data_IF_886967215819
#
_entry.id   IF_886967215819
#
_cell.length_a   1.000
_cell.length_b   1.000
_cell.length_c   1.000
_cell.angle_alpha   90.00
_cell.angle_beta   90.00
_cell.angle_gamma   90.00
#
_symmetry.space_group_name_H-M   'P 1'
#
loop_
_entity.id
_entity.type
_entity.pdbx_description
1 polymer ?
#
# COMPACT_ATOMS: atom_id res chain seq x y z
N UNK A 1 23.29 1.19 8.82
CA UNK A 1 21.61 1.97 8.63
C UNK A 1 20.92 1.43 7.81
N UNK A 2 19.68 0.97 8.11
CA UNK A 2 18.91 0.22 7.31
C UNK A 2 17.94 1.23 6.38
N UNK A 3 18.07 1.32 5.28
CA UNK A 3 17.30 1.88 4.62
C UNK A 3 15.75 0.73 4.50
N UNK A 4 14.49 1.66 5.37
CA UNK A 4 13.63 1.21 5.79
C UNK A 4 12.75 0.61 4.37
N UNK A 5 12.41 -0.38 3.88
CA UNK A 5 11.87 -0.76 2.61
C UNK A 5 10.49 0.74 2.41
N UNK A 6 10.45 0.71 1.34
CA UNK A 6 8.62 1.47 1.50
C UNK A 6 7.88 0.51 1.84
N UNK A 7 7.73 -0.67 1.75
CA UNK A 7 7.00 -2.08 2.40
C UNK A 7 6.82 -1.93 4.16
N UNK A 8 8.23 -1.77 4.47
CA UNK A 8 8.14 -1.45 5.98
C UNK A 8 7.51 -0.60 6.24
N UNK A 9 7.81 0.97 5.74
CA UNK A 9 6.82 2.02 6.04
C UNK A 9 5.36 2.22 5.67
N UNK A 10 4.54 1.62 4.45
CA UNK A 10 3.12 0.84 4.51
C UNK A 10 2.36 0.17 5.75
N UNK A 11 3.78 -0.85 5.99
CA UNK A 11 2.85 -1.20 7.22
C UNK A 11 2.81 -0.93 8.54
N UNK A 12 4.16 -0.56 8.80
CA UNK A 12 3.73 0.46 10.22
C UNK A 12 2.93 1.68 10.29
N UNK A 13 2.81 2.20 8.69
CA UNK A 13 1.32 3.19 8.50
C UNK A 13 0.33 2.41 9.11
N UNK A 14 0.13 1.62 8.30
CA UNK A 14 -1.36 0.27 8.30
C UNK A 14 -1.42 0.21 9.90
N UNK A 15 -0.79 -0.01 10.48
CA UNK A 15 -0.77 -0.84 12.11
C UNK A 15 -0.83 0.60 13.09
N UNK A 16 -0.28 1.47 12.67
CA UNK A 16 -0.35 3.14 13.53
C UNK A 16 -1.74 3.36 13.26
N UNK A 17 -2.38 3.42 11.84
CA UNK A 17 -3.73 3.90 11.56
C UNK A 17 -4.91 2.87 13.02
N UNK A 18 -4.66 1.64 12.74
CA UNK A 18 -5.40 0.46 13.21
C UNK A 18 -5.15 0.66 14.92
N UNK A 19 -4.11 1.00 15.23
CA UNK A 19 -3.99 1.60 16.99
C UNK A 19 -4.83 2.96 17.04
N UNK A 20 -4.29 3.84 15.98
CA UNK A 20 -5.18 5.31 16.68
C UNK A 20 -6.30 5.01 16.34
N UNK A 21 -7.51 5.17 15.36
CA UNK A 21 -8.32 4.47 14.62
C UNK A 21 -9.51 3.56 15.16
N UNK A 22 -9.07 2.23 15.83
CA UNK A 22 -9.53 0.91 15.65
C UNK A 22 -9.79 -0.03 14.46
N UNK A 23 -9.28 0.83 13.38
CA UNK A 23 -9.82 0.30 12.43
C UNK A 23 -9.11 0.46 11.36
N UNK A 24 -9.34 -0.54 10.41
CA UNK A 24 -8.45 -0.72 8.98
C UNK A 24 -9.05 0.72 8.31
N UNK A 25 -8.09 1.12 7.43
CA UNK A 25 -8.38 2.25 6.45
C UNK A 25 -9.09 1.57 5.19
N UNK A 26 -9.91 2.29 4.73
CA UNK A 26 -10.78 2.25 3.57
C UNK A 26 -9.84 1.90 2.50
N UNK A 27 -8.93 3.02 2.43
CA UNK A 27 -7.70 2.95 1.08
C UNK A 27 -6.50 3.41 1.31
N UNK A 28 -5.62 2.79 0.80
CA UNK A 28 -4.20 3.64 0.69
C UNK A 28 -4.03 4.29 -0.46
N UNK A 29 -3.52 5.62 -0.35
CA UNK A 29 -3.27 6.24 -1.40
C UNK A 29 -1.70 6.20 -1.66
N UNK A 30 -1.22 5.81 -3.13
CA UNK A 30 0.23 5.62 -3.22
C UNK A 30 0.44 5.96 -4.67
N UNK A 31 1.78 6.97 -4.26
CA UNK A 31 2.28 7.61 -5.63
C UNK A 31 2.50 6.76 -6.32
N UNK A 32 2.98 6.70 -7.71
CA UNK A 32 3.13 5.61 -9.00
C UNK A 32 5.07 5.02 -8.68
N UNK A 33 5.93 5.92 -7.82
CA UNK A 33 6.90 5.90 -7.57
C UNK A 33 6.87 4.87 -6.48
N UNK A 34 6.74 5.35 -5.61
CA UNK A 34 6.12 4.75 -4.20
C UNK A 34 5.56 3.18 -4.37
N UNK A 35 4.60 3.23 -5.20
CA UNK A 35 3.91 2.00 -5.82
C UNK A 35 4.80 0.86 -6.70
N UNK A 36 5.63 1.30 -7.61
CA UNK A 36 6.50 0.68 -8.63
C UNK A 36 7.46 0.01 -7.59
N UNK A 37 7.99 0.58 -6.55
CA UNK A 37 9.05 0.15 -5.59
C UNK A 37 8.32 -0.98 -4.25
N UNK A 38 6.89 -0.54 -4.32
CA UNK A 38 6.47 -1.98 -3.63
C UNK A 38 6.18 -3.07 -4.30
N UNK A 39 6.01 -2.89 -5.51
CA UNK A 39 5.62 -3.79 -6.60
C UNK A 39 6.89 -4.41 -7.10
N UNK A 40 8.12 -4.10 -6.29
CA UNK A 40 9.47 -4.77 -6.52
C UNK A 40 9.73 -5.76 -5.26
N UNK A 41 8.33 -5.35 -4.24
CA UNK A 41 8.36 -6.92 -3.17
C UNK A 41 7.63 -8.01 -3.81
N UNK A 42 7.93 -9.30 -3.26
CA UNK A 42 6.95 -10.42 -3.65
C UNK A 42 6.05 -10.53 -3.12
N UNK A 43 5.87 -10.55 -2.08
CA UNK A 43 4.40 -10.63 -1.24
C UNK A 43 4.02 -9.33 -1.57
N UNK A 44 3.79 -8.12 -1.54
CA UNK A 44 2.70 -7.38 -2.18
C UNK A 44 2.08 -7.63 -3.79
N UNK A 45 3.71 -7.27 -4.29
CA UNK A 45 2.96 -7.76 -6.16
C UNK A 45 2.26 -9.22 -5.78
N UNK A 46 2.61 -10.26 -5.46
CA UNK A 46 1.63 -11.34 -5.45
C UNK A 46 0.22 -11.04 -4.59
N UNK A 47 0.42 -10.46 -3.31
CA UNK A 47 -1.31 -10.21 -2.91
C UNK A 47 -1.92 -8.72 -3.46
N UNK A 48 -1.04 -7.93 -4.22
CA UNK A 48 -1.93 -6.98 -5.39
C UNK A 48 -2.94 -7.49 -6.55
N UNK A 49 -1.87 -8.59 -7.32
CA UNK A 49 -2.06 -8.94 -9.01
C UNK A 49 -2.67 -9.95 -8.31
N UNK A 50 -3.26 -10.72 -7.29
CA UNK A 50 -4.26 -11.75 -7.36
C UNK A 50 -5.14 -11.10 -6.74
N UNK A 51 -5.48 -10.24 -6.07
CA UNK A 51 -6.88 -9.48 -6.00
C UNK A 51 -6.87 -8.90 -6.83
N UNK A 52 -6.27 -8.31 -7.84
CA UNK A 52 -6.55 -8.13 -9.34
C UNK A 52 -6.99 -8.73 -10.63
N UNK A 53 -7.99 -9.35 -10.22
CA UNK A 53 -8.98 -10.02 -11.54
C UNK A 53 -9.32 -8.49 -12.41
N UNK A 54 -9.16 -6.97 -11.79
CA UNK A 54 -9.37 -6.53 -12.68
C UNK A 54 -7.71 -4.71 -12.53
N UNK A 55 -7.46 -4.59 -13.25
CA UNK A 55 -6.24 -3.49 -12.92
C UNK A 55 -7.05 -2.71 -12.79
N UNK A 56 -8.10 -2.48 -12.20
CA UNK A 56 -8.64 -1.57 -10.94
C UNK A 56 -9.14 -1.52 -10.12
N UNK A 57 -9.02 -2.53 -9.78
CA UNK A 57 -9.65 -3.11 -8.44
C UNK A 57 -8.80 -4.10 -7.56
N UNK A 58 -7.22 -3.17 -7.61
CA UNK A 58 -6.12 -4.07 -6.93
C UNK A 58 -6.79 -3.62 -5.37
N UNK A 59 -6.35 -4.78 -4.70
CA UNK A 59 -6.47 -4.34 -3.30
C UNK A 59 -5.46 -4.89 -2.82
N UNK A 60 -4.96 -4.56 -1.14
CA UNK A 60 -3.80 -5.70 -0.37
C UNK A 60 -4.47 -5.65 1.21
N UNK A 61 -4.54 -6.56 1.71
CA UNK A 61 -4.91 -6.93 2.78
C UNK A 61 -6.25 -6.62 2.70
N UNK A 62 -7.11 -6.93 1.64
CA UNK A 62 -8.77 -6.64 1.42
C UNK A 62 -8.98 -4.80 1.50
N UNK A 63 -7.99 -3.39 1.20
CA UNK A 63 -7.67 -2.25 1.55
C UNK A 63 -7.55 -1.91 0.53
N UNK A 64 -8.01 -1.13 -0.64
CA UNK A 64 -8.33 -0.62 -1.72
C UNK A 64 -7.12 0.01 -2.17
N UNK A 65 -6.21 -0.12 -3.10
CA UNK A 65 -5.05 0.57 -3.52
C UNK A 65 -5.90 1.74 -4.36
N UNK A 66 -4.89 2.80 -4.27
CA UNK A 66 -5.27 3.80 -5.28
C UNK A 66 -4.04 4.32 -6.02
N UNK A 67 -3.52 4.38 -7.00
CA UNK A 67 -2.41 4.88 -7.39
C UNK A 67 -2.63 6.55 -7.87
N UNK A 68 -1.85 7.46 -7.51
CA UNK A 68 -1.91 8.90 -7.34
C UNK A 68 -0.86 8.93 -8.45
N UNK A 69 -1.05 10.55 -8.90
CA UNK A 69 -0.32 10.95 -9.68
C UNK A 69 1.20 11.77 -8.85
N UNK A 70 1.13 11.55 -7.87
CA UNK A 70 2.45 11.94 -6.75
C UNK A 70 3.37 10.84 -7.11
N UNK A 71 4.51 11.34 -6.27
CA UNK A 71 6.08 10.61 -6.86
C UNK A 71 6.04 9.26 -5.71
N UNK A 72 5.48 9.65 -3.83
CA UNK A 72 6.04 9.29 -3.40
C UNK A 72 5.22 8.96 -2.29
N UNK A 73 4.06 9.28 -2.82
CA UNK A 73 2.62 9.73 -1.62
C UNK A 73 2.49 8.16 -1.32
N UNK A 74 2.09 8.19 0.55
CA UNK A 74 2.22 7.08 1.12
C UNK A 74 0.78 7.58 2.11
N UNK A 75 -0.68 7.54 2.01
CA UNK A 75 -1.13 8.13 3.02
C UNK A 75 -2.40 6.79 3.07
N UNK A 76 -3.19 7.37 4.12
CA UNK A 76 -4.21 5.78 4.58
C UNK A 76 -5.43 6.89 4.76
N UNK A 77 -6.80 6.23 3.72
CA UNK A 77 -8.21 7.39 3.96
C UNK A 77 -9.02 5.85 4.72
#
# INVERSE_FOLDING_TARGET
>A
MTEKSTFEKLTQLLDAYSHAHGARPQKILIGYKAYYHLMGNSNFATEVTDSALNPNKRRYKKIKIKVTKDDYQLELE
#
